data_IF_249184701774
#
_entry.id   IF_249184701774
#
_cell.length_a   1.000
_cell.length_b   1.000
_cell.length_c   1.000
_cell.angle_alpha   90.00
_cell.angle_beta   90.00
_cell.angle_gamma   90.00
#
_symmetry.space_group_name_H-M   'P 1'
#
loop_
_entity.id
_entity.type
_entity.pdbx_description
1 polymer ?
#
# COMPACT_ATOMS: atom_id res chain seq x y z
N UNK A 1 -7.47 -34.64 -9.54
CA UNK A 1 -9.19 -33.51 -9.57
C UNK A 1 -7.89 -32.10 -8.85
N UNK A 2 -8.00 -31.46 -9.45
CA UNK A 2 -7.43 -30.51 -9.71
C UNK A 2 -7.31 -28.57 -9.04
N UNK A 3 -8.73 -28.68 -8.94
CA UNK A 3 -9.10 -27.76 -7.90
C UNK A 3 -10.46 -27.91 -7.22
N UNK A 4 -10.67 -27.45 -5.82
CA UNK A 4 -11.82 -27.68 -5.12
C UNK A 4 -12.40 -26.86 -4.36
N UNK A 5 -13.28 -25.79 -4.41
CA UNK A 5 -13.88 -24.69 -3.52
C UNK A 5 -15.01 -25.36 -2.42
N UNK A 6 -14.65 -25.26 -1.42
CA UNK A 6 -15.20 -25.38 -0.47
C UNK A 6 -16.08 -24.71 0.73
N UNK A 7 -17.06 -24.11 1.15
CA UNK A 7 -17.10 -23.44 2.28
C UNK A 7 -17.03 -23.76 3.52
N UNK A 8 -16.53 -23.01 4.42
CA UNK A 8 -15.06 -22.86 6.09
C UNK A 8 -15.55 -22.02 6.82
N UNK A 9 -16.41 -22.07 7.76
CA UNK A 9 -16.90 -21.58 8.97
C UNK A 9 -16.56 -19.90 8.77
N UNK A 10 -17.48 -19.72 8.17
CA UNK A 10 -17.81 -17.92 8.05
C UNK A 10 -16.82 -17.49 7.00
N UNK A 11 -16.35 -18.18 5.58
CA UNK A 11 -15.30 -17.68 4.91
C UNK A 11 -15.47 -19.15 3.70
N UNK A 12 -14.76 -18.72 2.89
CA UNK A 12 -14.72 -19.89 1.66
C UNK A 12 -13.09 -20.43 1.46
N UNK A 13 -12.72 -21.96 1.10
CA UNK A 13 -11.53 -22.35 1.14
C UNK A 13 -11.58 -22.70 -0.65
N UNK A 14 -10.71 -22.15 -1.25
CA UNK A 14 -10.33 -22.49 -2.61
C UNK A 14 -8.73 -23.31 -2.36
N UNK A 15 -8.48 -25.06 -2.79
CA UNK A 15 -7.47 -25.46 -3.33
C UNK A 15 -7.00 -25.54 -4.64
N UNK A 16 -6.24 -25.19 -5.06
CA UNK A 16 -5.78 -25.43 -6.25
C UNK A 16 -4.22 -25.92 -6.55
N UNK A 17 -4.42 -27.59 -7.03
CA UNK A 17 -2.93 -28.24 -6.93
C UNK A 17 -2.45 -28.07 -5.24
N UNK A 18 -1.02 -27.93 -5.36
CA UNK A 18 -0.63 -27.19 -4.02
C UNK A 18 -0.75 -26.33 -3.16
N UNK A 19 -1.70 -25.16 -3.50
CA UNK A 19 -1.93 -24.07 -2.80
C UNK A 19 -3.76 -24.25 -2.72
N UNK A 20 -3.30 -23.38 -1.22
CA UNK A 20 -4.78 -23.45 -0.71
C UNK A 20 -4.52 -21.66 -0.36
N UNK A 21 -5.88 -21.36 -0.64
CA UNK A 21 -6.40 -19.76 -0.37
C UNK A 21 -7.59 -20.14 0.80
N UNK A 22 -8.06 -19.54 1.50
CA UNK A 22 -8.72 -19.34 2.69
C UNK A 22 -8.83 -17.87 2.65
N UNK A 23 -10.83 -17.33 2.07
CA UNK A 23 -11.11 -15.62 2.62
C UNK A 23 -12.01 -16.40 3.52
N UNK A 24 -11.97 -15.30 4.82
CA UNK A 24 -13.12 -15.60 5.80
C UNK A 24 -13.65 -13.91 6.28
N UNK A 25 -14.80 -13.88 6.44
CA UNK A 25 -15.13 -12.83 7.30
C UNK A 25 -15.49 -12.78 9.06
N UNK A 26 -14.10 -12.18 9.33
CA UNK A 26 -14.38 -12.02 10.39
C UNK A 26 -15.23 -11.62 11.26
N UNK A 27 -15.51 -11.44 12.61
CA UNK A 27 -16.30 -11.26 13.86
C UNK A 27 -16.27 -9.62 13.57
N UNK A 28 -14.96 -8.77 13.64
CA UNK A 28 -14.91 -7.63 13.61
C UNK A 28 -15.34 -6.86 12.53
N UNK A 29 -15.69 -7.27 11.56
CA UNK A 29 -15.67 -6.75 10.09
C UNK A 29 -14.63 -7.23 8.63
N UNK A 30 -13.43 -7.80 9.57
CA UNK A 30 -12.14 -7.37 8.67
C UNK A 30 -12.38 -8.96 7.73
N UNK A 31 -11.73 -8.89 6.37
CA UNK A 31 -11.89 -9.91 5.46
C UNK A 31 -10.36 -10.24 5.47
N UNK A 32 -10.58 -11.35 6.12
CA UNK A 32 -8.86 -12.14 6.81
C UNK A 32 -8.74 -12.82 5.01
N UNK A 33 -7.54 -12.88 4.46
CA UNK A 33 -7.34 -14.16 3.47
C UNK A 33 -5.76 -14.27 3.67
N UNK A 34 -5.68 -15.73 3.48
CA UNK A 34 -4.51 -16.67 3.77
C UNK A 34 -4.24 -17.29 3.24
N UNK A 35 -3.18 -17.35 2.07
CA UNK A 35 -2.64 -18.50 1.44
C UNK A 35 -1.53 -18.96 1.69
N UNK A 36 -1.32 -20.33 1.41
CA UNK A 36 -0.67 -21.18 2.01
C UNK A 36 -0.21 -22.01 0.76
N UNK A 37 1.37 -22.21 0.39
CA UNK A 37 1.78 -23.74 -0.31
C UNK A 37 3.30 -23.20 -0.03
N UNK A 38 3.79 -24.59 -0.86
CA UNK A 38 4.93 -24.60 -0.70
C UNK A 38 6.23 -23.55 -1.36
N UNK A 39 7.56 -23.76 -0.78
CA UNK A 39 8.48 -22.90 -0.90
C UNK A 39 8.28 -22.02 -2.66
N UNK A 40 8.48 -23.64 -3.33
CA UNK A 40 8.15 -23.31 -4.74
C UNK A 40 7.63 -22.65 -4.98
N UNK A 41 6.25 -22.70 -4.45
CA UNK A 41 5.02 -21.59 -4.88
C UNK A 41 5.10 -20.64 -4.66
N UNK A 42 6.26 -20.29 -4.09
CA UNK A 42 5.75 -18.20 -3.77
C UNK A 42 5.25 -17.66 -4.52
N UNK A 43 5.82 -17.10 -5.56
CA UNK A 43 5.46 -16.73 -7.22
C UNK A 43 4.11 -16.97 -7.24
N UNK A 44 3.44 -17.68 -7.32
CA UNK A 44 2.50 -18.04 -7.82
C UNK A 44 1.41 -17.63 -6.75
N UNK A 45 1.65 -17.69 -5.34
CA UNK A 45 1.06 -17.72 -4.04
C UNK A 45 0.83 -16.42 -4.02
N UNK A 46 2.40 -15.24 -4.54
CA UNK A 46 1.77 -13.79 -4.48
C UNK A 46 0.71 -13.66 -5.72
N UNK A 47 0.94 -13.87 -6.98
CA UNK A 47 0.11 -13.59 -8.05
C UNK A 47 -1.56 -14.02 -7.64
N UNK A 48 -1.90 -15.14 -6.97
CA UNK A 48 -2.96 -15.85 -6.63
C UNK A 48 -3.79 -14.90 -5.34
N UNK A 49 -2.84 -13.85 -4.45
CA UNK A 49 -2.73 -13.40 -3.91
C UNK A 49 -3.88 -11.81 -4.20
N UNK A 50 -2.87 -11.53 -5.29
CA UNK A 50 -2.91 -9.80 -5.48
C UNK A 50 -4.49 -10.11 -6.41
N UNK A 51 -4.88 -11.52 -7.46
CA UNK A 51 -5.70 -11.49 -7.96
C UNK A 51 -7.09 -11.72 -6.98
N UNK A 52 -6.86 -12.78 -5.89
CA UNK A 52 -7.87 -12.50 -4.44
C UNK A 52 -8.42 -10.84 -4.67
N UNK A 53 -6.90 -10.32 -4.08
CA UNK A 53 -7.49 -9.25 -3.36
C UNK A 53 -7.63 -8.21 -4.74
N UNK A 54 -7.50 -8.02 -5.72
CA UNK A 54 -8.01 -7.20 -6.49
C UNK A 54 -10.06 -7.48 -6.89
N UNK A 55 -10.11 -8.76 -6.89
CA UNK A 55 -11.41 -9.18 -6.77
C UNK A 55 -12.44 -8.72 -6.00
N UNK A 56 -11.93 -8.62 -4.68
CA UNK A 56 -12.58 -8.15 -3.60
C UNK A 56 -12.77 -6.58 -3.60
N UNK A 57 -11.43 -5.97 -4.14
CA UNK A 57 -11.51 -4.88 -4.19
C UNK A 57 -12.27 -4.14 -5.19
N UNK A 58 -12.50 -4.77 -6.60
CA UNK A 58 -13.22 -4.26 -7.40
C UNK A 58 -14.94 -4.78 -6.55
N UNK A 59 -15.37 -5.53 -5.94
CA UNK A 59 -16.38 -5.73 -5.61
C UNK A 59 -17.01 -4.47 -4.20
N UNK A 60 -15.66 -4.36 -3.14
CA UNK A 60 -16.15 -3.01 -2.46
C UNK A 60 -16.33 -2.02 -3.37
N UNK A 61 -15.44 -1.35 -4.40
CA UNK A 61 -15.73 -0.18 -5.36
C UNK A 61 -17.38 -0.23 -5.72
N UNK A 62 -17.81 -1.56 -6.27
CA UNK A 62 -19.09 -1.34 -6.70
C UNK A 62 -20.70 -1.44 -5.90
N UNK A 63 -20.44 -2.23 -4.63
CA UNK A 63 -21.16 -2.34 -4.00
C UNK A 63 -21.01 -1.50 -2.35
N UNK A 64 -19.97 -0.74 -2.18
CA UNK A 64 -19.69 0.03 -1.03
C UNK A 64 -18.83 1.24 -1.89
N UNK A 65 -19.02 2.36 -2.68
CA UNK A 65 -18.59 3.41 -2.95
C UNK A 65 -18.55 4.19 -1.78
N UNK A 66 -16.79 5.04 -1.37
CA UNK A 66 -16.53 5.48 -0.79
C UNK A 66 -16.24 4.80 1.03
N UNK A 67 -16.86 3.87 1.15
CA UNK A 67 -15.65 2.87 2.11
C UNK A 67 -14.68 2.77 2.11
N UNK A 68 -13.86 2.87 3.42
CA UNK A 68 -12.69 2.89 3.69
C UNK A 68 -12.28 1.74 4.15
N UNK A 69 -11.11 1.10 3.59
CA UNK A 69 -10.57 0.16 3.57
C UNK A 69 -9.11 0.29 4.16
N UNK A 70 -8.46 -0.29 4.94
CA UNK A 70 -7.61 -0.58 5.12
C UNK A 70 -6.60 -1.97 5.33
N UNK A 71 -5.41 -1.57 4.82
CA UNK A 71 -4.64 -3.10 4.33
C UNK A 71 -4.02 -2.94 5.30
N UNK A 72 -3.76 -4.46 5.92
CA UNK A 72 -3.01 -5.43 6.67
C UNK A 72 -2.26 -6.31 6.55
N UNK A 73 -1.36 -6.71 6.47
CA UNK A 73 -0.06 -7.37 6.30
C UNK A 73 -0.03 -8.37 7.53
N UNK A 74 -0.52 -9.83 7.66
CA UNK A 74 -0.41 -10.62 8.92
C UNK A 74 0.93 -11.51 9.12
N UNK A 75 1.43 -11.23 10.18
CA UNK A 75 3.11 -11.57 10.08
C UNK A 75 2.93 -12.98 10.09
N UNK A 76 4.02 -13.62 9.34
CA UNK A 76 4.31 -15.16 8.38
C UNK A 76 4.88 -15.52 10.18
N UNK A 77 5.65 -15.08 11.12
CA UNK A 77 6.34 -15.71 11.95
C UNK A 77 4.74 -16.50 13.17
N UNK A 78 3.91 -15.04 13.44
CA UNK A 78 3.06 -15.95 14.19
C UNK A 78 2.09 -16.50 13.65
N UNK A 79 1.64 -16.41 12.11
CA UNK A 79 0.49 -17.55 11.25
C UNK A 79 1.74 -19.21 11.62
N UNK A 80 3.13 -19.26 11.20
CA UNK A 80 3.58 -20.07 11.62
C UNK A 80 4.00 -20.61 12.71
N UNK A 81 3.42 -20.10 14.06
CA UNK A 81 3.97 -20.74 15.28
C UNK A 81 1.89 -20.67 15.71
N UNK A 82 0.73 -20.54 15.08
CA UNK A 82 -0.42 -20.90 14.99
C UNK A 82 -0.75 -19.80 16.36
N UNK A 83 -0.97 -18.12 16.22
CA UNK A 83 -0.88 -17.80 17.26
C UNK A 83 -2.89 -17.27 16.75
N UNK A 84 -3.52 -16.80 17.46
CA UNK A 84 -4.77 -16.87 17.32
C UNK A 84 -5.06 -15.69 16.63
N UNK A 85 -4.50 -14.58 17.38
CA UNK A 85 -4.36 -13.85 16.69
C UNK A 85 -2.75 -13.12 15.94
N UNK A 86 -2.62 -13.34 15.10
CA UNK A 86 -1.70 -12.85 14.89
C UNK A 86 -1.33 -10.88 14.83
N UNK A 87 -0.28 -10.64 14.38
CA UNK A 87 0.30 -9.29 14.30
C UNK A 87 -0.05 -9.15 13.02
N UNK A 88 -1.38 -7.62 12.40
CA UNK A 88 -1.11 -6.62 11.48
C UNK A 88 -0.25 -5.96 10.86
N UNK A 89 0.79 -5.84 10.34
CA UNK A 89 1.31 -4.59 9.50
C UNK A 89 0.58 -4.06 8.69
N UNK A 90 0.80 -2.68 9.15
CA UNK A 90 0.11 -1.65 8.58
C UNK A 90 0.88 -1.58 7.09
N UNK A 91 0.73 -0.86 5.91
CA UNK A 91 1.28 -0.42 4.73
C UNK A 91 2.10 0.93 5.32
N UNK A 92 2.01 1.41 6.19
CA UNK A 92 2.78 2.40 6.79
C UNK A 92 3.97 1.90 7.79
N UNK A 93 4.01 0.53 7.83
CA UNK A 93 4.86 -0.49 8.84
C UNK A 93 6.13 -0.72 7.32
N UNK A 94 5.54 -1.15 6.46
CA UNK A 94 6.24 -1.45 5.13
C UNK A 94 6.84 -0.62 4.66
N UNK A 95 6.45 0.86 4.17
CA UNK A 95 6.95 1.77 3.81
C UNK A 95 8.17 2.35 4.47
N UNK A 96 7.80 2.92 6.17
CA UNK A 96 9.41 3.32 6.25
C UNK A 96 10.24 2.43 6.71
N UNK A 97 9.99 0.80 6.51
CA UNK A 97 10.90 -0.23 6.55
C UNK A 97 11.70 -0.46 5.31
N UNK A 98 10.99 -0.38 4.37
CA UNK A 98 11.62 -0.42 3.01
C UNK A 98 12.56 1.35 2.78
N UNK A 99 11.43 2.28 2.66
CA UNK A 99 12.22 3.65 2.84
C UNK A 99 13.65 3.90 3.49
N UNK A 100 13.66 3.47 4.55
CA UNK A 100 14.97 3.18 5.46
C UNK A 100 16.49 2.85 4.85
N UNK A 101 15.89 1.76 4.17
CA UNK A 101 17.19 1.14 4.01
C UNK A 101 17.06 0.75 1.48
N UNK A 102 15.88 1.70 1.16
CA UNK A 102 15.72 1.29 -0.21
C UNK A 102 15.31 -0.17 -0.73
N UNK A 103 15.39 -0.83 0.22
CA UNK A 103 15.61 -2.48 0.22
C UNK A 103 14.05 -3.38 0.65
N UNK A 104 13.05 -4.29 0.11
CA UNK A 104 11.88 -5.29 0.28
C UNK A 104 12.74 -6.06 1.49
N UNK A 105 14.23 -6.14 1.44
CA UNK A 105 14.73 -6.82 2.54
C UNK A 105 14.93 -6.66 3.71
N UNK A 106 14.46 -4.97 3.97
CA UNK A 106 14.03 -4.42 5.12
C UNK A 106 13.35 -5.19 6.23
N UNK A 107 13.54 -4.81 7.85
CA UNK A 107 13.39 -5.82 8.88
C UNK A 107 12.24 -4.88 9.31
N UNK A 108 11.14 -5.09 9.87
CA UNK A 108 10.17 -4.65 10.40
C UNK A 108 10.11 -5.31 11.97
N UNK A 109 9.74 -4.77 12.87
CA UNK A 109 9.79 -5.67 14.22
C UNK A 109 8.38 -5.72 14.51
N UNK A 110 7.77 -6.43 15.05
CA UNK A 110 6.92 -7.54 15.54
C UNK A 110 6.74 -6.75 16.87
N UNK A 111 5.82 -6.06 16.99
CA UNK A 111 5.64 -5.45 18.33
C UNK A 111 5.05 -6.09 19.56
N UNK A 112 4.42 -7.45 19.70
CA UNK A 112 3.68 -8.80 19.79
C UNK A 112 5.22 -9.06 21.48
N UNK A 113 6.05 -9.27 19.74
CA UNK A 113 7.15 -10.78 20.19
C UNK A 113 8.51 -9.51 20.02
N UNK A 114 8.88 -8.90 19.49
CA UNK A 114 10.30 -8.26 19.61
C UNK A 114 10.99 -9.25 18.25
N UNK A 115 10.32 -10.14 18.09
CA UNK A 115 11.36 -10.51 16.26
C UNK A 115 10.98 -9.68 15.57
N UNK A 116 12.14 -9.63 14.16
CA UNK A 116 12.57 -8.87 12.86
C UNK A 116 12.25 -10.15 12.27
N UNK A 117 11.26 -9.31 11.06
CA UNK A 117 10.64 -9.41 10.20
C UNK A 117 10.89 -9.16 8.40
N UNK A 118 11.30 -9.80 7.90
CA UNK A 118 11.76 -9.44 6.50
C UNK A 118 10.42 -8.80 5.70
N UNK A 119 10.04 -7.67 5.21
CA UNK A 119 9.13 -7.10 4.24
C UNK A 119 9.08 -8.21 3.24
N UNK A 120 9.69 -8.28 2.39
CA UNK A 120 9.80 -9.75 1.85
C UNK A 120 8.45 -10.59 2.03
N UNK A 121 9.03 -11.14 3.02
CA UNK A 121 8.24 -12.50 3.72
C UNK A 121 6.80 -11.85 3.70
N UNK A 122 6.26 -10.69 4.66
CA UNK A 122 5.29 -10.36 4.78
C UNK A 122 4.50 -9.83 3.17
N UNK A 123 4.79 -9.43 2.17
CA UNK A 123 4.81 -8.72 1.02
C UNK A 123 3.86 -9.88 -0.26
N UNK A 124 5.39 -10.38 0.09
CA UNK A 124 5.63 -11.44 -1.28
C UNK A 124 6.25 -12.88 -0.66
N UNK A 125 5.72 -13.47 -0.07
CA UNK A 125 5.82 -14.55 0.80
C UNK A 125 7.53 -14.88 0.50
N UNK A 126 8.27 -14.27 0.66
CA UNK A 126 9.89 -14.00 0.36
C UNK A 126 10.73 -14.31 -0.88
N UNK A 127 9.57 -13.96 -2.25
CA UNK A 127 10.00 -14.23 -3.63
C UNK A 127 10.90 -13.55 -4.05
N UNK A 128 11.93 -13.77 -4.03
CA UNK A 128 13.02 -12.42 -4.85
C UNK A 128 12.75 -12.72 -6.46
N UNK A 129 12.02 -13.25 -7.20
CA UNK A 129 11.51 -13.22 -8.38
C UNK A 129 10.63 -11.81 -8.14
N UNK A 130 9.81 -11.81 -7.11
CA UNK A 130 8.49 -10.99 -7.69
C UNK A 130 9.44 -9.47 -6.38
N UNK A 131 10.56 -9.82 -5.81
CA UNK A 131 11.38 -8.58 -5.40
C UNK A 131 11.50 -7.60 -6.28
N UNK A 132 12.04 -8.54 -7.76
CA UNK A 132 12.89 -7.61 -8.59
C UNK A 132 11.99 -6.82 -9.90
N UNK A 133 10.39 -7.63 -9.65
CA UNK A 133 9.53 -6.48 -10.20
C UNK A 133 8.79 -5.31 -8.97
N UNK A 134 9.33 -4.83 -7.85
CA UNK A 134 8.29 -4.25 -7.41
C UNK A 134 9.16 -2.74 -7.36
N UNK A 135 8.27 -1.84 -7.55
CA UNK A 135 8.60 -0.36 -6.85
C UNK A 135 8.33 0.07 -5.54
N UNK A 136 9.01 0.72 -5.18
CA UNK A 136 8.93 1.06 -4.06
C UNK A 136 7.92 2.60 -4.01
N UNK A 137 6.46 2.73 -3.06
CA UNK A 137 5.55 3.61 -3.35
C UNK A 137 6.15 4.89 -2.77
N UNK A 138 7.58 4.61 -2.23
CA UNK A 138 8.31 6.18 -1.90
C UNK A 138 8.31 7.29 -3.45
N UNK A 139 8.76 6.19 -4.03
CA UNK A 139 8.93 6.97 -5.82
C UNK A 139 7.74 6.98 -6.39
N UNK A 140 6.63 7.06 -6.39
CA UNK A 140 5.70 7.56 -6.83
C UNK A 140 5.46 8.61 -7.17
N UNK A 141 4.78 9.13 -8.23
CA UNK A 141 4.40 10.76 -8.79
C UNK A 141 3.29 10.91 -7.58
N UNK A 142 3.14 12.36 -7.15
CA UNK A 142 1.86 12.33 -6.44
C UNK A 142 0.40 12.17 -7.69
N UNK A 143 0.52 11.71 -9.10
CA UNK A 143 -0.86 11.71 -10.16
C UNK A 143 -1.22 10.26 -9.68
N UNK A 144 -0.53 9.51 -8.72
CA UNK A 144 -1.13 8.32 -8.25
C UNK A 144 -1.99 8.11 -6.72
N UNK A 145 -2.03 9.54 -6.47
CA UNK A 145 -3.04 9.66 -5.44
C UNK A 145 -4.61 9.33 -5.57
N UNK A 146 -5.04 8.39 -5.33
CA UNK A 146 -7.06 8.38 -6.07
C UNK A 146 -7.81 9.91 -5.48
N UNK A 147 -9.16 9.57 -5.95
CA UNK A 147 -9.92 10.61 -5.56
C UNK A 147 -10.30 10.53 -3.50
N UNK A 148 -10.10 9.47 -3.38
CA UNK A 148 -10.57 8.84 -1.81
C UNK A 148 -9.38 9.79 -1.29
N UNK A 149 -8.17 9.62 -1.34
CA UNK A 149 -6.98 10.14 -0.70
C UNK A 149 -7.12 11.51 -0.82
N UNK A 150 -7.30 12.12 -1.88
CA UNK A 150 -6.93 13.43 -2.44
C UNK A 150 -8.32 14.34 -1.28
N UNK A 151 -9.77 13.70 -1.75
CA UNK A 151 -10.35 14.69 -0.55
C UNK A 151 -10.67 14.48 0.84
N UNK A 152 -9.55 12.95 1.22
CA UNK A 152 -9.79 13.00 2.99
C UNK A 152 -8.50 14.52 2.79
N UNK A 153 -7.46 14.00 2.20
CA UNK A 153 -6.47 15.79 2.23
C UNK A 153 -6.74 16.85 2.05
N UNK A 154 -7.60 17.33 1.06
CA UNK A 154 -8.01 18.65 1.24
C UNK A 154 -9.20 18.85 2.24
N UNK A 155 -10.15 17.82 2.94
CA UNK A 155 -10.58 18.01 4.32
C UNK A 155 -10.11 18.18 5.06
N UNK A 156 -8.94 17.58 5.46
CA UNK A 156 -7.78 17.89 6.84
C UNK A 156 -6.88 19.33 6.90
N UNK A 157 -6.54 19.67 5.73
CA UNK A 157 -5.84 20.07 5.22
C UNK A 157 -6.41 21.78 4.99
N UNK A 158 -7.19 21.95 4.42
CA UNK A 158 -7.97 22.92 3.93
C UNK A 158 -8.37 24.09 4.93
N UNK A 159 -8.87 23.44 6.04
CA UNK A 159 -9.36 24.14 6.87
C UNK A 159 -8.47 25.19 8.44
N UNK A 160 -8.40 26.12 8.41
CA UNK A 160 -7.75 26.61 9.35
C UNK A 160 -7.63 25.78 10.75
N UNK A 161 -5.93 25.37 10.86
CA UNK A 161 -5.57 24.67 11.68
C UNK A 161 -5.28 25.20 13.23
N UNK A 162 -5.78 25.08 14.23
CA UNK A 162 -5.38 26.35 15.55
C UNK A 162 -3.65 26.10 15.55
N UNK A 163 -2.52 25.73 15.34
CA UNK A 163 -1.52 26.01 15.39
C UNK A 163 -1.07 26.31 13.61
N UNK A 164 -1.44 27.05 12.99
CA UNK A 164 -1.46 26.96 11.44
C UNK A 164 -0.96 26.09 10.60
N UNK A 165 -0.72 24.92 10.88
CA UNK A 165 -0.22 23.46 10.69
C UNK A 165 -1.60 23.49 9.06
N UNK A 166 -1.83 24.42 8.08
CA UNK A 166 -2.94 24.24 7.45
C UNK A 166 -1.87 24.45 5.94
N UNK A 167 -2.78 24.13 4.81
CA UNK A 167 -2.31 24.72 3.41
C UNK A 167 -1.70 25.57 2.96
N UNK A 168 -1.78 26.75 4.10
CA UNK A 168 -0.88 27.54 3.38
C UNK A 168 0.29 27.83 3.70
N UNK A 169 0.05 27.52 4.90
CA UNK A 169 2.50 26.68 5.63
C UNK A 169 2.60 25.82 5.10
N UNK A 170 1.66 24.92 4.15
CA UNK A 170 2.32 23.51 3.53
C UNK A 170 3.00 24.58 1.96
N UNK A 171 2.35 25.41 1.48
CA UNK A 171 2.51 26.00 0.52
C UNK A 171 3.51 26.86 0.51
N UNK A 172 4.09 27.25 1.90
CA UNK A 172 5.34 27.89 1.75
C UNK A 172 6.82 27.02 2.64
N UNK A 173 6.40 26.11 2.87
CA UNK A 173 7.31 24.92 3.32
C UNK A 173 7.76 24.10 1.55
N UNK A 174 6.74 24.45 0.58
CA UNK A 174 7.18 23.45 -0.56
C UNK A 174 7.79 24.64 -1.32
N UNK A 175 7.64 25.91 -1.31
CA UNK A 175 8.18 27.17 -2.04
C UNK A 175 7.10 28.16 -3.18
N UNK A 176 5.98 28.03 -2.63
CA UNK A 176 5.06 28.32 -3.30
C UNK A 176 4.01 29.24 -2.80
N UNK A 177 4.97 29.73 -1.79
CA UNK A 177 4.08 30.90 -1.27
C UNK A 177 3.57 32.01 -1.91
N UNK A 178 4.36 32.23 -3.39
CA UNK A 178 3.74 32.84 -3.87
C UNK A 178 2.62 33.31 -5.21
N UNK A 179 1.84 31.74 -4.60
CA UNK A 179 0.55 31.33 -5.31
C UNK A 179 -0.25 31.63 -4.83
N UNK A 180 -0.54 31.42 -3.14
CA UNK A 180 -1.40 31.53 -2.22
C UNK A 180 -2.55 31.63 -2.53
N UNK A 181 -2.63 33.17 -3.28
CA UNK A 181 -3.66 33.76 -3.52
C UNK A 181 -4.76 33.23 -5.13
N UNK A 182 -3.89 32.63 -6.10
CA UNK A 182 -4.33 32.09 -6.77
C UNK A 182 -5.31 30.45 -6.11
N UNK A 183 -4.80 30.12 -5.44
CA UNK A 183 -5.40 28.32 -4.96
C UNK A 183 -6.73 28.69 -3.86
N UNK A 184 -6.37 30.17 -2.97
CA UNK A 184 -7.34 30.31 -2.20
C UNK A 184 -8.84 30.94 -3.03
N UNK A 185 -8.55 31.57 -3.97
CA UNK A 185 -9.62 32.05 -4.79
C UNK A 185 -10.26 31.46 -6.01
N UNK A 186 -9.90 30.46 -6.16
CA UNK A 186 -10.09 28.57 -7.04
C UNK A 186 -11.47 28.41 -6.54
N UNK A 187 -12.08 27.21 -7.76
CA UNK A 187 -13.38 27.06 -7.67
C UNK A 187 -12.97 25.52 -6.55
N UNK A 188 -12.18 25.16 -6.67
CA UNK A 188 -11.75 23.67 -5.78
C UNK A 188 -10.78 23.98 -4.63
N UNK A 189 -10.59 23.04 -4.56
CA UNK A 189 -9.95 23.25 -2.59
C UNK A 189 -8.32 23.65 -3.12
N UNK A 190 -7.93 24.52 -1.80
CA UNK A 190 -6.71 25.25 -2.47
C UNK A 190 -5.70 24.24 -1.91
N UNK A 191 -5.74 23.12 -0.93
CA UNK A 191 -4.53 22.12 -1.43
C UNK A 191 -4.75 20.89 -2.39
N UNK A 192 -5.47 21.21 -3.05
CA UNK A 192 -5.66 20.01 -4.31
C UNK A 192 -5.05 20.84 -5.49
N UNK A 193 -5.45 22.35 -5.35
CA UNK A 193 -4.72 22.77 -6.62
C UNK A 193 -3.32 23.17 -6.39
N UNK A 194 -2.96 22.96 -4.65
CA UNK A 194 -1.62 23.58 -4.72
C UNK A 194 -1.08 21.90 -4.86
N UNK A 195 -1.40 20.67 -4.44
CA UNK A 195 -0.62 19.67 -4.85
C UNK A 195 -0.78 19.21 -6.16
N UNK A 196 -1.55 19.75 -7.23
CA UNK A 196 -1.58 19.72 -8.81
C UNK A 196 -0.52 20.63 -9.47
N UNK A 197 -0.27 22.19 -8.70
CA UNK A 197 1.01 22.59 -9.15
C UNK A 197 1.68 22.22 -9.09
N UNK A 198 2.53 21.76 -7.58
CA UNK A 198 3.42 21.06 -6.78
C UNK A 198 3.99 19.69 -8.00
N UNK A 199 3.09 19.40 -8.04
CA UNK A 199 3.17 18.22 -9.27
C UNK A 199 3.77 18.11 -10.79
N UNK A 200 3.85 19.49 -10.83
CA UNK A 200 4.60 20.07 -12.13
C UNK A 200 6.00 20.48 -11.96
N UNK A 201 6.15 21.02 -10.70
CA UNK A 201 7.75 21.85 -9.90
C UNK A 201 8.60 20.58 -10.35
N UNK A 202 10.06 21.26 -10.51
CA UNK A 202 11.07 19.95 -10.74
C UNK A 202 12.06 20.21 -10.07
N UNK A 203 12.72 19.32 -9.03
CA UNK A 203 12.23 18.03 -9.44
C UNK A 203 10.58 17.60 -9.26
N UNK A 204 10.28 16.59 -9.59
CA UNK A 204 8.95 16.50 -8.93
C UNK A 204 9.06 15.90 -7.84
N UNK A 205 7.50 16.27 -6.92
CA UNK A 205 7.49 15.65 -5.95
C UNK A 205 7.13 14.31 -6.17
N UNK A 206 7.40 13.16 -4.56
CA UNK A 206 6.71 12.45 -4.90
C UNK A 206 5.60 11.93 -3.73
N UNK A 207 5.02 10.44 -3.53
CA UNK A 207 4.18 10.60 -2.38
C UNK A 207 5.20 10.46 -1.30
N UNK A 208 6.83 9.48 -1.32
CA UNK A 208 7.26 9.95 -0.37
C UNK A 208 7.63 11.53 0.39
N UNK A 209 7.73 12.37 -0.49
CA UNK A 209 8.18 13.80 -0.46
C UNK A 209 7.14 14.49 -0.01
N UNK A 210 5.49 14.19 -0.12
CA UNK A 210 4.33 14.43 0.18
C UNK A 210 4.55 13.65 1.95
N UNK A 211 4.85 12.77 2.45
CA UNK A 211 4.82 12.37 3.68
C UNK A 211 5.82 12.83 4.49
N UNK A 212 7.26 13.15 4.01
CA UNK A 212 7.93 13.69 4.48
C UNK A 212 7.53 15.15 4.63
N UNK A 213 7.07 16.01 3.81
CA UNK A 213 6.37 17.30 4.35
C UNK A 213 5.40 17.84 4.94
N UNK A 214 4.11 16.79 4.96
CA UNK A 214 3.00 16.70 6.15
C UNK A 214 3.65 16.64 7.52
N UNK A 215 4.48 15.17 7.39
CA UNK A 215 5.31 14.97 9.23
C UNK A 215 6.02 16.54 9.41
N UNK A 216 7.14 16.86 8.26
CA UNK A 216 7.65 18.45 9.05
C UNK A 216 7.02 19.23 9.34
N UNK A 217 5.38 19.17 8.45
CA UNK A 217 3.97 20.30 9.06
C UNK A 217 3.74 20.31 10.57
N UNK A 218 4.27 18.45 10.93
CA UNK A 218 3.40 18.31 12.26
C UNK A 218 1.81 17.29 12.14
N UNK A 219 1.87 17.00 10.91
CA UNK A 219 0.32 16.65 10.63
C UNK A 219 0.76 14.82 10.58
N UNK A 220 1.43 14.51 11.21
CA UNK A 220 1.80 13.13 10.80
C UNK A 220 0.62 12.35 11.07
N UNK A 221 -1.05 12.38 11.24
CA UNK A 221 -1.60 12.08 11.26
C UNK A 221 -2.69 12.51 9.86
N UNK A 222 -2.33 13.09 8.69
CA UNK A 222 -2.33 13.45 7.66
C UNK A 222 -1.54 12.32 6.78
N UNK A 223 -0.45 12.14 7.23
CA UNK A 223 0.80 11.70 6.66
C UNK A 223 0.18 10.20 6.23
N UNK A 224 -0.15 9.61 7.61
CA UNK A 224 -0.68 8.14 7.66
C UNK A 224 -1.99 8.08 6.84
N UNK A 225 -2.85 8.98 6.69
CA UNK A 225 -4.08 8.71 5.93
C UNK A 225 -3.37 8.28 4.49
N UNK A 226 -2.24 9.44 3.90
CA UNK A 226 -1.76 9.12 2.24
C UNK A 226 -1.45 7.21 2.64
N UNK A 227 -0.89 6.98 3.38
CA UNK A 227 0.20 5.71 3.52
C UNK A 227 -1.22 5.01 3.84
N UNK A 228 -2.75 5.30 4.10
CA UNK A 228 -3.68 4.05 4.32
C UNK A 228 -4.68 4.29 2.92
N UNK A 229 -4.42 4.82 1.90
CA UNK A 229 -5.10 4.96 0.62
C UNK A 229 -4.00 4.73 -0.38
N UNK A 230 -3.07 4.30 -0.59
CA UNK A 230 -2.23 3.94 -1.44
C UNK A 230 -1.49 2.73 -1.97
N UNK A 231 -1.06 1.99 -2.30
CA UNK A 231 -0.70 0.98 -2.80
C UNK A 231 0.73 0.31 -2.06
N UNK A 232 1.17 -0.13 -1.35
CA UNK A 232 1.90 -0.56 -0.86
C UNK A 232 3.97 -0.60 -1.45
N UNK A 233 3.38 -1.42 -2.90
CA UNK A 233 4.16 -1.32 -3.69
C UNK A 233 3.44 -0.90 -5.06
N UNK A 234 4.25 -0.83 -6.11
CA UNK A 234 3.78 -0.73 -7.32
C UNK A 234 4.47 -2.25 -8.08
N UNK A 235 3.59 -3.14 -8.95
CA UNK A 235 4.21 -4.35 -9.50
C UNK A 235 4.39 -3.68 -11.17
N UNK A 236 6.07 -3.59 -11.68
CA UNK A 236 6.01 -3.25 -12.68
C UNK A 236 5.62 -4.45 -13.84
N UNK A 237 5.14 -4.22 -14.80
CA UNK A 237 4.79 -5.22 -15.64
C UNK A 237 5.93 -5.29 -16.60
N UNK A 238 6.85 -6.12 -16.70
CA UNK A 238 8.00 -6.66 -17.65
C UNK A 238 7.03 -6.82 -18.66
N UNK A 239 7.66 -6.19 -19.80
CA UNK A 239 7.51 -6.16 -21.28
C UNK A 239 8.49 -7.66 -21.20
N UNK A 240 7.55 -8.42 -21.79
CA UNK A 240 7.79 -10.08 -22.34
C UNK A 240 8.74 -9.89 -23.12
N UNK A 241 8.18 -8.91 -23.97
CA UNK A 241 8.88 -8.67 -25.17
C UNK A 241 10.49 -8.41 -25.66
N UNK A 242 10.79 -8.50 -24.25
CA UNK A 242 12.54 -7.87 -24.06
C UNK A 242 13.22 -8.91 -23.50
N UNK A 243 12.76 -10.27 -22.93
CA UNK A 243 13.40 -11.50 -22.63
C UNK A 243 14.01 -12.42 -23.49
N UNK A 244 14.66 -11.65 -24.53
CA UNK A 244 15.42 -12.56 -25.92
C UNK A 244 15.81 -13.82 -25.40
N UNK A 245 15.34 -14.92 -24.80
CA UNK A 245 15.24 -16.05 -24.26
C UNK A 245 16.65 -16.56 -25.34
N UNK A 246 17.91 -16.50 -25.23
CA UNK A 246 18.56 -17.54 -26.39
C UNK A 246 18.74 -18.88 -26.01
N UNK A 247 17.33 -18.90 -26.59
CA UNK A 247 17.19 -20.31 -26.78
C UNK A 247 19.04 -21.09 -27.66
N UNK A 248 19.75 -21.37 -27.15
CA UNK A 248 20.82 -21.98 -27.48
C UNK A 248 20.80 -23.13 -27.37
N UNK A 249 19.96 -24.32 -28.02
CA UNK A 249 20.34 -26.12 -28.54
C UNK A 249 21.55 -26.34 -27.62
N UNK A 250 21.20 -26.78 -26.50
CA UNK A 250 21.96 -28.23 -26.39
C UNK A 250 20.72 -29.73 -26.23
#
# INVERSE_FOLDING_TARGET
MDSYLYQWYGGTVLCISNIECMVSLEQDGCIEIKIRGSKSSSYTCFYFLEEILHSINLVLIETCPGMKVIKEFLSPSNLSEHYVQPHGYGVDDIFYAVRKTSDFKSLVVNPLTGNKECVLDLIAFGCDQVENMLSCTDSLPLTELNTMCRQELSRLIDPVHPLGRDWALFALNVGLDSKVQLFDNGPTSPFLALIDTWATVQPAPTIGTLVDQLNELGREEVALIVLQNIQCFRINVMDINNCSVTLNRL
#
